data_IF_474324885377
#
_entry.id   IF_474324885377
#
_cell.length_a   1.000
_cell.length_b   1.000
_cell.length_c   1.000
_cell.angle_alpha   90.00
_cell.angle_beta   90.00
_cell.angle_gamma   90.00
#
_symmetry.space_group_name_H-M   'P 1'
#
loop_
_entity.id
_entity.type
_entity.pdbx_description
1 polymer ?
#
# COMPACT_ATOMS: atom_id res chain seq x y z
N UNK A 1 -64.04 -14.13 -3.99
CA UNK A 1 -63.13 -13.50 -3.07
C UNK A 1 -61.90 -14.01 -3.26
N UNK A 2 -60.99 -13.72 -3.84
CA UNK A 2 -59.56 -14.44 -4.55
C UNK A 2 -58.50 -13.35 -5.04
N UNK A 3 -58.60 -12.18 -4.75
CA UNK A 3 -58.08 -10.89 -5.18
C UNK A 3 -57.15 -9.95 -4.07
N UNK A 4 -57.56 -10.49 -3.15
CA UNK A 4 -56.79 -9.75 -2.17
C UNK A 4 -55.46 -10.27 -1.34
N UNK A 5 -54.88 -11.92 -2.13
CA UNK A 5 -54.18 -12.81 -0.82
C UNK A 5 -52.73 -12.66 -2.05
N UNK A 6 -53.11 -12.05 -3.57
CA UNK A 6 -51.48 -12.11 -4.72
C UNK A 6 -50.97 -10.78 -4.19
N UNK A 7 -51.49 -9.42 -3.40
CA UNK A 7 -51.20 -8.33 -3.92
C UNK A 7 -49.63 -8.31 -2.76
N UNK A 8 -49.97 -9.17 -1.50
CA UNK A 8 -49.27 -8.56 -0.36
C UNK A 8 -47.96 -9.35 -0.44
N UNK A 9 -47.32 -10.82 -1.79
CA UNK A 9 -46.47 -11.53 -1.30
C UNK A 9 -45.15 -11.18 -2.85
N UNK A 10 -45.98 -10.04 -3.52
CA UNK A 10 -44.77 -9.39 -4.43
C UNK A 10 -44.37 -7.58 -3.79
N UNK A 11 -44.97 -7.87 -2.82
CA UNK A 11 -44.48 -6.38 -2.48
C UNK A 11 -43.62 -6.15 -0.96
N UNK A 12 -43.26 -7.61 -0.94
CA UNK A 12 -42.51 -7.88 0.43
C UNK A 12 -41.12 -8.60 -0.64
N UNK A 13 -41.32 -8.68 -1.57
CA UNK A 13 -40.39 -9.45 -2.69
C UNK A 13 -39.52 -8.36 -2.95
N UNK A 14 -39.99 -6.91 -3.45
CA UNK A 14 -39.26 -5.83 -4.63
C UNK A 14 -38.24 -5.70 -2.66
N UNK A 15 -38.74 -5.23 -1.72
CA UNK A 15 -38.08 -4.36 -0.35
C UNK A 15 -36.55 -4.93 0.15
N UNK A 16 -36.82 -6.57 -0.27
CA UNK A 16 -35.48 -7.27 0.21
C UNK A 16 -34.82 -7.42 -1.13
N UNK A 17 -35.14 -6.94 -2.32
CA UNK A 17 -33.65 -7.20 -3.44
C UNK A 17 -33.71 -5.60 -3.69
N UNK A 18 -34.11 -4.64 -2.94
CA UNK A 18 -34.14 -3.38 -3.10
C UNK A 18 -32.85 -2.94 -1.42
N UNK A 19 -33.19 -3.46 -0.78
CA UNK A 19 -31.95 -3.59 0.73
C UNK A 19 -30.68 -4.11 -0.22
N UNK A 20 -30.80 -5.21 -0.48
CA UNK A 20 -29.49 -6.33 -1.09
C UNK A 20 -28.87 -5.28 -2.27
N UNK A 21 -29.34 -4.66 -3.44
CA UNK A 21 -28.41 -3.98 -4.26
C UNK A 21 -27.98 -2.69 -3.32
N UNK A 22 -28.28 -1.78 -2.72
CA UNK A 22 -28.29 -0.77 -1.55
C UNK A 22 -26.78 -1.15 -0.90
N UNK A 23 -26.95 -2.32 -0.12
CA UNK A 23 -26.02 -2.87 0.42
C UNK A 23 -25.00 -3.32 -0.33
N UNK A 24 -24.51 -3.78 -1.61
CA UNK A 24 -23.53 -3.92 -2.55
C UNK A 24 -23.32 -2.75 -2.97
N UNK A 25 -23.96 -1.61 -3.50
CA UNK A 25 -23.50 -0.57 -3.71
C UNK A 25 -22.52 0.02 -2.25
N UNK A 26 -22.95 0.28 -1.05
CA UNK A 26 -22.56 0.55 -0.02
C UNK A 26 -21.15 -0.03 0.12
N UNK A 27 -20.98 -1.36 0.24
CA UNK A 27 -19.80 -1.88 -0.32
C UNK A 27 -18.93 -1.52 -1.09
N UNK A 28 -19.37 -1.80 -2.04
CA UNK A 28 -18.29 -1.05 -3.16
C UNK A 28 -17.82 -0.15 -3.09
N UNK A 29 -18.65 1.22 -2.64
CA UNK A 29 -17.90 2.11 -2.43
C UNK A 29 -17.08 2.62 -0.97
N UNK A 30 -17.18 1.45 -0.47
CA UNK A 30 -16.77 1.49 1.23
C UNK A 30 -15.36 1.49 0.95
N UNK A 31 -15.31 -0.24 -0.25
CA UNK A 31 -13.81 -0.67 -0.77
C UNK A 31 -13.14 0.35 -1.26
N UNK A 32 -13.98 1.06 -2.23
CA UNK A 32 -13.12 1.99 -3.35
C UNK A 32 -12.46 3.16 -1.88
N UNK A 33 -13.32 3.76 -1.31
CA UNK A 33 -12.68 4.54 0.16
C UNK A 33 -11.85 4.05 0.79
N UNK A 34 -11.69 2.77 0.89
CA UNK A 34 -10.50 2.51 1.42
C UNK A 34 -9.23 2.26 0.82
N UNK A 35 -9.17 1.88 -0.68
CA UNK A 35 -8.02 1.82 -1.87
C UNK A 35 -7.48 3.13 -1.66
N UNK A 36 -8.50 3.86 -1.93
CA UNK A 36 -8.22 5.75 -2.35
C UNK A 36 -7.48 6.28 -1.31
N UNK A 37 -7.81 6.25 0.18
CA UNK A 37 -7.16 6.07 1.18
C UNK A 37 -5.34 5.43 1.31
N UNK A 38 -5.75 4.22 1.02
CA UNK A 38 -4.18 3.83 1.31
C UNK A 38 -3.82 3.88 0.27
N UNK A 39 -4.08 4.53 -0.99
CA UNK A 39 -3.15 4.56 -2.41
C UNK A 39 -2.90 6.52 -2.17
N UNK A 40 -3.33 7.27 -1.64
CA UNK A 40 -3.07 8.52 -0.81
C UNK A 40 -2.14 8.78 -0.32
N UNK A 41 -2.29 7.71 0.74
CA UNK A 41 -0.98 7.59 2.19
C UNK A 41 0.48 7.21 1.58
N UNK A 42 -0.05 6.13 0.70
CA UNK A 42 1.27 5.62 -0.14
C UNK A 42 1.99 6.60 -1.01
N UNK A 43 0.97 6.97 -1.83
CA UNK A 43 1.91 8.29 -2.84
C UNK A 43 2.54 9.38 -1.78
N UNK A 44 1.93 9.88 -1.13
CA UNK A 44 2.60 10.80 -0.15
C UNK A 44 3.69 10.29 0.68
N UNK A 45 3.78 8.54 1.15
CA UNK A 45 4.78 8.54 1.58
C UNK A 45 5.80 8.19 0.56
N UNK A 46 5.75 7.59 -0.49
CA UNK A 46 6.76 7.77 -1.75
C UNK A 46 7.44 9.00 -2.23
N UNK A 47 6.56 10.15 -2.27
CA UNK A 47 6.85 11.74 -2.57
C UNK A 47 7.46 12.15 -1.27
N UNK A 48 7.50 11.73 0.01
CA UNK A 48 8.31 11.89 0.96
C UNK A 48 10.16 11.28 1.08
N UNK A 49 9.64 9.91 0.73
CA UNK A 49 10.79 9.16 0.35
C UNK A 49 11.57 9.28 -1.01
N UNK A 50 11.20 9.78 -2.08
CA UNK A 50 11.93 10.75 -3.23
C UNK A 50 12.62 11.88 -2.50
N UNK A 51 11.81 12.58 -2.02
CA UNK A 51 12.71 13.87 -1.22
C UNK A 51 13.82 13.83 -0.76
N UNK A 52 13.67 12.67 0.58
CA UNK A 52 14.68 12.30 1.37
C UNK A 52 15.90 11.77 0.66
N UNK A 53 15.46 10.50 -0.03
CA UNK A 53 16.23 10.33 -1.56
C UNK A 53 17.62 11.23 -2.21
N UNK A 54 16.98 12.00 -2.56
CA UNK A 54 17.47 13.58 -3.33
C UNK A 54 18.28 14.07 -1.96
N UNK A 55 17.86 14.28 -0.60
CA UNK A 55 18.64 14.97 0.29
C UNK A 55 19.87 14.18 0.78
N UNK A 56 19.69 12.48 0.58
CA UNK A 56 20.64 11.59 0.93
C UNK A 56 21.85 12.09 0.00
N UNK A 57 21.39 12.01 -1.22
CA UNK A 57 22.39 12.10 -2.52
C UNK A 57 23.36 13.32 -2.32
N UNK A 58 22.60 14.31 -2.39
CA UNK A 58 23.24 15.88 -2.29
C UNK A 58 23.76 16.24 -0.76
N UNK A 59 23.16 15.49 0.44
CA UNK A 59 24.38 15.26 1.64
C UNK A 59 25.88 14.77 1.60
N UNK A 60 25.44 13.39 0.41
CA UNK A 60 26.89 13.16 0.38
C UNK A 60 27.82 13.05 -0.40
N UNK A 61 27.23 13.99 -2.01
CA UNK A 61 28.13 14.87 -2.13
C UNK A 61 28.31 15.91 -1.73
N UNK A 62 28.27 16.79 -0.87
CA UNK A 62 28.41 17.71 -0.55
C UNK A 62 29.76 17.33 0.80
N UNK A 63 29.56 16.43 1.66
CA UNK A 63 30.34 15.68 2.03
C UNK A 63 31.42 14.98 1.54
N UNK A 64 31.47 14.42 0.51
CA UNK A 64 32.71 14.20 -0.42
C UNK A 64 33.17 15.63 -1.14
N UNK A 65 32.53 16.31 -1.27
CA UNK A 65 33.56 17.63 -2.37
C UNK A 65 34.16 18.35 -1.10
N UNK A 66 33.44 18.26 0.11
CA UNK A 66 34.55 19.22 1.85
C UNK A 66 35.71 18.07 1.80
N UNK A 67 35.99 16.85 1.66
CA UNK A 67 36.50 15.98 1.91
C UNK A 67 37.46 16.06 0.69
N UNK A 68 37.26 15.88 -0.31
CA UNK A 68 38.46 16.30 -1.63
C UNK A 68 38.93 17.50 -1.70
N UNK A 69 38.29 18.50 -1.13
CA UNK A 69 39.14 20.08 -0.98
C UNK A 69 39.79 19.86 -0.01
N UNK A 70 39.45 19.31 1.15
CA UNK A 70 40.92 19.77 2.38
C UNK A 70 41.78 18.70 2.08
N UNK A 71 41.38 17.31 1.84
CA UNK A 71 42.52 16.50 1.31
C UNK A 71 43.49 17.20 0.31
N UNK A 72 42.73 17.76 -0.84
CA UNK A 72 43.53 18.78 -1.98
C UNK A 72 44.88 19.31 -1.26
N UNK A 73 43.95 20.13 -0.01
CA UNK A 73 44.56 21.17 0.44
C UNK A 73 45.46 20.76 1.80
N UNK A 74 45.52 19.37 1.97
CA UNK A 74 45.82 18.43 3.05
C UNK A 74 46.06 19.23 4.52
N UNK A 75 44.49 19.40 4.56
CA UNK A 75 43.96 20.07 5.52
C UNK A 75 42.73 19.40 6.64
N UNK A 76 42.98 18.31 6.15
CA UNK A 76 41.53 17.18 6.64
C UNK A 76 41.58 17.18 8.15
N UNK A 77 40.21 17.82 8.34
CA UNK A 77 40.11 18.31 9.65
C UNK A 77 38.45 17.30 9.59
N UNK A 78 37.86 16.02 10.68
CA UNK A 78 37.24 15.49 10.69
C UNK A 78 36.18 15.76 11.65
N UNK A 79 36.80 17.03 12.89
CA UNK A 79 36.47 18.11 13.91
C UNK A 79 35.65 19.45 13.25
N UNK A 80 35.45 19.69 11.87
CA UNK A 80 34.55 20.10 11.14
C UNK A 80 33.67 20.37 11.51
N UNK A 81 32.95 21.46 12.24
CA UNK A 81 30.88 21.54 12.67
C UNK A 81 30.58 21.36 11.60
N UNK A 82 30.47 21.54 10.18
CA UNK A 82 30.09 21.58 9.12
C UNK A 82 29.71 19.66 8.77
N UNK A 83 30.94 19.13 8.76
CA UNK A 83 30.87 17.79 8.39
C UNK A 83 30.34 16.91 9.62
N UNK A 84 30.34 17.46 10.69
CA UNK A 84 29.73 16.88 11.86
C UNK A 84 28.09 16.90 11.12
N UNK A 85 27.46 18.39 10.93
CA UNK A 85 26.15 18.38 11.22
C UNK A 85 25.79 17.67 9.58
N UNK A 86 26.61 17.26 8.89
CA UNK A 86 26.38 16.46 7.41
C UNK A 86 25.81 14.97 8.05
N UNK A 87 27.49 14.66 8.93
CA UNK A 87 26.66 12.97 9.51
C UNK A 87 25.53 12.97 9.63
N UNK A 88 25.35 14.18 10.58
CA UNK A 88 23.88 13.89 11.51
C UNK A 88 22.69 14.22 10.31
N UNK A 89 22.80 14.56 9.46
CA UNK A 89 21.48 14.81 7.96
C UNK A 89 21.68 13.96 7.81
N UNK A 90 22.77 12.51 7.15
CA UNK A 90 22.72 11.55 6.40
C UNK A 90 21.92 10.55 7.57
N UNK A 91 22.73 10.22 8.63
CA UNK A 91 22.03 9.64 9.66
C UNK A 91 20.29 9.87 9.67
N UNK A 92 20.11 10.86 9.87
CA UNK A 92 18.34 11.19 9.83
C UNK A 92 17.95 10.93 8.98
N UNK A 93 18.11 11.29 7.27
CA UNK A 93 17.41 10.53 6.09
C UNK A 93 17.85 9.00 6.31
N UNK A 94 18.48 8.51 6.77
CA UNK A 94 18.74 6.65 6.72
C UNK A 94 17.61 6.70 7.61
N UNK A 95 17.04 6.81 8.67
CA UNK A 95 15.83 6.66 9.44
C UNK A 95 15.21 7.08 8.81
N UNK A 96 14.73 8.20 8.07
CA UNK A 96 13.63 8.15 7.78
C UNK A 96 13.58 7.42 6.60
N UNK A 97 14.05 7.05 5.60
CA UNK A 97 14.07 6.20 5.01
C UNK A 97 13.29 4.69 5.16
N UNK A 98 14.07 4.32 6.33
CA UNK A 98 13.83 2.96 6.87
C UNK A 98 12.41 3.19 7.68
N UNK A 99 12.03 4.42 8.29
CA UNK A 99 10.66 4.77 8.81
C UNK A 99 9.52 4.69 7.92
N UNK A 100 9.56 5.16 6.14
CA UNK A 100 9.05 4.83 5.65
C UNK A 100 8.52 3.47 4.49
N UNK A 101 10.10 2.76 4.89
CA UNK A 101 10.04 1.48 4.14
C UNK A 101 8.73 0.53 4.93
N UNK A 102 9.23 0.91 6.38
CA UNK A 102 8.37 -0.04 7.24
C UNK A 102 6.47 0.40 7.39
N UNK A 103 6.83 1.44 7.63
CA UNK A 103 5.07 1.92 7.18
C UNK A 103 4.65 1.71 5.75
N UNK A 104 5.42 1.29 4.28
CA UNK A 104 4.85 1.05 3.48
C UNK A 104 5.10 -0.79 3.82
N UNK A 105 5.63 -1.57 3.93
CA UNK A 105 5.44 -2.59 4.21
C UNK A 105 4.06 -3.11 5.23
N UNK A 106 4.16 -2.22 6.18
CA UNK A 106 2.80 -2.44 6.83
C UNK A 106 0.86 -2.53 6.22
N UNK A 107 1.50 -1.10 5.36
CA UNK A 107 0.32 -1.23 4.33
C UNK A 107 0.28 -2.19 3.41
N UNK A 108 1.21 -2.75 2.43
CA UNK A 108 1.52 -4.19 1.29
C UNK A 108 0.56 -5.51 2.41
N UNK A 109 0.81 -5.29 3.89
CA UNK A 109 0.07 -6.88 3.98
C UNK A 109 -0.69 -6.53 5.36
N UNK A 110 -1.26 -5.40 5.94
CA UNK A 110 -2.42 -5.26 6.26
C UNK A 110 -3.87 -5.50 5.71
N UNK A 111 -3.75 -5.63 4.10
CA UNK A 111 -4.98 -6.47 3.58
C UNK A 111 -4.87 -7.71 3.25
N UNK A 112 -4.27 -8.86 4.03
CA UNK A 112 -3.98 -10.27 4.21
C UNK A 112 -3.50 -10.68 2.62
N UNK A 113 -2.79 -11.58 2.59
CA UNK A 113 -2.82 -12.60 1.28
C UNK A 113 -4.06 -13.32 0.93
N UNK A 114 -4.59 -12.91 0.21
CA UNK A 114 -5.85 -13.82 -0.34
C UNK A 114 -5.40 -15.66 -0.57
N UNK A 115 -6.10 -16.18 0.08
CA UNK A 115 -6.04 -17.67 -0.18
C UNK A 115 -6.11 -18.21 -1.87
N UNK A 116 -4.88 -18.32 -2.43
CA UNK A 116 -4.99 -18.81 -3.73
C UNK A 116 -5.64 -19.84 -3.58
N UNK A 117 -7.07 -19.97 -3.64
CA UNK A 117 -7.99 -21.40 -4.01
C UNK A 117 -7.30 -22.42 -5.02
N UNK A 118 -7.06 -23.55 -4.17
CA UNK A 118 -6.71 -24.38 -5.59
C UNK A 118 -8.08 -24.79 -6.73
N UNK A 119 -7.74 -24.52 -7.76
CA UNK A 119 -8.16 -25.24 -8.89
C UNK A 119 -7.97 -26.34 -9.22
N UNK A 120 -8.69 -27.53 -8.57
CA UNK A 120 -8.36 -28.87 -9.41
C UNK A 120 -9.54 -30.00 -8.79
N UNK A 121 -10.51 -29.77 -9.18
CA UNK A 121 -11.58 -30.64 -9.71
C UNK A 121 -12.75 -30.94 -10.35
N UNK A 122 -12.16 -31.35 -11.48
CA UNK A 122 -13.06 -31.84 -12.37
C UNK A 122 -12.39 -33.65 -12.42
N UNK A 123 -13.13 -34.40 -11.40
CA UNK A 123 -13.53 -35.81 -11.75
C UNK A 123 -14.69 -35.77 -11.86
N UNK A 124 -15.33 -35.91 -12.94
CA UNK A 124 -16.63 -36.73 -13.30
C UNK A 124 -16.62 -37.87 -14.33
N UNK A 125 -16.23 -39.14 -13.52
CA UNK A 125 -16.94 -40.67 -14.49
C UNK A 125 -17.84 -40.35 -14.95
N UNK A 126 -17.63 -41.64 -15.72
CA UNK A 126 -18.65 -42.54 -16.35
C UNK A 126 -18.21 -44.19 -17.30
N UNK A 127 -18.37 -44.60 -16.09
CA UNK A 127 -18.30 -46.11 -16.10
C UNK A 127 -19.66 -46.57 -16.88
N UNK A 128 -19.81 -47.29 -18.03
CA UNK A 128 -20.36 -48.63 -18.31
C UNK A 128 -20.73 -48.81 -19.71
N UNK A 129 -20.61 -50.30 -19.60
CA UNK A 129 -21.19 -51.31 -20.86
C UNK A 129 -20.09 -51.82 -21.34
N UNK A 130 -19.81 -53.24 -21.86
CA UNK A 130 -19.81 -54.27 -21.67
C UNK A 130 -20.67 -54.58 -23.38
N UNK A 131 -19.60 -55.46 -24.06
CA UNK A 131 -19.77 -56.72 -23.92
C UNK A 131 -18.99 -56.87 -25.86
#
# INVERSE_FOLDING_TARGET
MKMDEEKSKNSSNNNNKEKEWKAKVYEVFQTCQDEIKKTTVMGKKMLSASKTNSCLHESYEELGRMAFEDLAASKLSWDNPKVASMLKKIEQCHQELRLIENEMNKVKFASGPEPIAPKGSDNTTNDNDKS
#
